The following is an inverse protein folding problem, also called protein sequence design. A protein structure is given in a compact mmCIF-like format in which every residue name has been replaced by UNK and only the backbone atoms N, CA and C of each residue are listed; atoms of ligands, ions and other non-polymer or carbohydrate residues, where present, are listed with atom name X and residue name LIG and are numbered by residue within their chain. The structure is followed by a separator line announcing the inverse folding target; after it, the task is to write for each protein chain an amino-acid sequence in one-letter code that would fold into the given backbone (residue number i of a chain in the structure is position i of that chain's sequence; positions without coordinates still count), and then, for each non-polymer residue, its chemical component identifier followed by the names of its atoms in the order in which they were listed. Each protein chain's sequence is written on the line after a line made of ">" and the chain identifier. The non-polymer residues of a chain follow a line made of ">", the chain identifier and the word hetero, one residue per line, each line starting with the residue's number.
data_IF_440010458432
#
_entry.id   IF_440010458432
#
_cell.length_a   1.000
_cell.length_b   1.000
_cell.length_c   1.000
_cell.angle_alpha   90.00
_cell.angle_beta   90.00
_cell.angle_gamma   90.00
#
_symmetry.space_group_name_H-M   'P 1'
#
loop_
_entity.id
_entity.type
_entity.pdbx_description
1 polymer ?
#
# COMPACT_ATOMS: atom_id res chain seq x y z
N UNK A 1 -8.08 -26.85 1.39
CA UNK A 1 -7.87 -25.39 0.84
C UNK A 1 -6.71 -24.58 1.48
N UNK A 2 -5.92 -23.99 0.38
CA UNK A 2 -4.81 -23.25 0.91
C UNK A 2 -5.10 -22.16 1.25
N UNK A 3 -4.49 -21.70 2.24
CA UNK A 3 -4.53 -20.80 3.07
C UNK A 3 -4.01 -19.75 2.56
N UNK A 4 -3.56 -19.59 1.15
CA UNK A 4 -3.08 -18.22 0.45
C UNK A 4 -4.53 -17.38 0.05
N UNK A 5 -5.37 -18.32 -0.25
CA UNK A 5 -6.70 -17.71 -0.35
C UNK A 5 -7.43 -16.89 0.34
N UNK A 6 -6.86 -16.96 1.40
CA UNK A 6 -7.46 -16.50 2.57
C UNK A 6 -6.75 -15.01 2.68
N UNK A 7 -5.90 -14.75 2.44
CA UNK A 7 -4.47 -13.75 2.54
C UNK A 7 -4.71 -12.95 1.22
N UNK A 8 -4.36 -13.29 -0.01
CA UNK A 8 -4.58 -12.50 -0.88
C UNK A 8 -5.85 -12.05 -1.24
N UNK A 9 -5.65 -10.79 -1.84
CA UNK A 9 -6.69 -10.00 -2.54
C UNK A 9 -7.04 -10.51 -3.79
N UNK A 10 -7.61 -11.46 -4.79
CA UNK A 10 -8.06 -11.97 -6.12
C UNK A 10 -7.42 -10.85 -6.82
N UNK A 11 -8.75 -9.81 -6.23
CA UNK A 11 -8.60 -8.81 -7.52
C UNK A 11 -7.48 -7.81 -7.96
N UNK A 12 -6.64 -7.88 -7.07
CA UNK A 12 -5.50 -6.72 -6.57
C UNK A 12 -3.74 -7.42 -7.12
N UNK A 13 -4.09 -9.08 -6.59
CA UNK A 13 -3.13 -9.61 -6.19
C UNK A 13 -2.44 -9.32 -4.92
N UNK A 14 -2.31 -8.61 -4.17
CA UNK A 14 -1.99 -8.09 -3.13
C UNK A 14 -2.74 -8.77 -1.71
N UNK A 15 -2.07 -8.51 -0.55
CA UNK A 15 -2.55 -9.19 0.68
C UNK A 15 -3.95 -8.43 1.08
N UNK A 16 -4.79 -9.37 1.49
CA UNK A 16 -6.08 -8.21 2.64
C UNK A 16 -4.91 -7.88 3.35
N UNK A 17 -6.17 -6.18 3.72
CA UNK A 17 -5.54 -5.27 5.16
C UNK A 17 -5.31 -5.65 6.22
N UNK A 18 -6.04 -6.84 6.95
CA UNK A 18 -5.71 -7.41 7.88
C UNK A 18 -4.66 -8.22 8.50
N UNK A 19 -3.78 -8.36 7.40
CA UNK A 19 -2.79 -9.79 7.40
C UNK A 19 -1.65 -8.78 7.32
N UNK A 20 -1.71 -7.51 6.25
CA UNK A 20 -0.81 -6.89 5.84
C UNK A 20 -0.52 -5.79 7.09
N UNK A 21 -1.54 -5.49 8.05
CA UNK A 21 -1.00 -5.02 9.27
C UNK A 21 -0.93 -6.02 10.36
N UNK A 22 -1.18 -7.03 10.61
CA UNK A 22 -0.58 -7.91 11.19
C UNK A 22 1.15 -8.20 10.88
N UNK A 23 1.71 -8.05 9.94
CA UNK A 23 2.43 -8.47 8.90
C UNK A 23 3.50 -7.03 9.23
N UNK A 24 3.12 -5.94 10.08
CA UNK A 24 3.60 -4.97 10.11
C UNK A 24 3.85 -4.97 11.49
N UNK A 25 2.79 -5.33 12.51
CA UNK A 25 2.87 -5.80 13.88
C UNK A 25 4.44 -6.70 13.79
N UNK A 26 4.15 -7.38 13.38
CA UNK A 26 5.33 -8.07 13.60
C UNK A 26 6.83 -7.71 13.35
N UNK A 27 6.75 -6.81 12.25
CA UNK A 27 7.98 -6.33 12.16
C UNK A 27 8.49 -5.07 12.75
N UNK A 28 7.43 -4.69 13.28
CA UNK A 28 7.44 -3.39 14.52
C UNK A 28 7.99 -3.91 16.00
N UNK A 29 7.57 -5.76 16.53
CA UNK A 29 8.02 -6.18 17.42
C UNK A 29 9.60 -6.75 16.61
N UNK A 30 9.73 -6.87 15.64
CA UNK A 30 11.38 -7.51 15.60
C UNK A 30 12.00 -6.52 15.39
N UNK A 31 11.67 -4.93 14.81
CA UNK A 31 12.56 -3.87 14.89
C UNK A 31 13.05 -3.54 16.50
N UNK A 32 11.89 -3.49 17.34
CA UNK A 32 12.01 -3.57 18.83
C UNK A 32 12.70 -4.24 19.37
N UNK A 33 12.71 -5.45 19.31
CA UNK A 33 14.04 -6.25 19.81
C UNK A 33 15.32 -6.65 19.06
N UNK A 34 15.10 -6.68 17.62
CA UNK A 34 16.72 -6.59 17.06
C UNK A 34 17.30 -4.81 16.94
N UNK A 35 16.48 -4.15 16.65
CA UNK A 35 17.17 -2.48 16.19
C UNK A 35 17.17 -2.48 14.84
N UNK A 36 16.73 -3.88 13.88
CA UNK A 36 16.53 -3.51 12.27
C UNK A 36 15.52 -2.58 11.93
N UNK A 37 16.25 -1.45 11.33
CA UNK A 37 15.06 -0.88 10.76
C UNK A 37 14.16 -1.25 9.56
N UNK A 38 12.84 -0.48 9.42
CA UNK A 38 12.04 -0.78 8.21
C UNK A 38 10.95 0.28 7.86
N UNK A 39 10.76 0.05 6.73
CA UNK A 39 10.25 1.34 5.97
C UNK A 39 8.32 1.07 5.48
N UNK A 40 7.58 1.98 5.69
CA UNK A 40 6.08 1.80 4.85
C UNK A 40 6.07 2.68 3.79
N UNK A 41 5.23 2.03 2.43
CA UNK A 41 5.19 3.26 1.77
C UNK A 41 3.72 3.25 1.50
N UNK A 42 2.86 4.62 1.90
CA UNK A 42 1.15 4.46 1.65
C UNK A 42 1.28 5.32 0.09
N UNK A 43 0.57 4.69 -0.60
CA UNK A 43 0.41 5.00 -1.52
C UNK A 43 -1.18 4.83 -2.04
N UNK A 44 -1.46 6.35 -2.10
CA UNK A 44 -3.24 7.14 -2.44
C UNK A 44 -3.17 6.99 -4.11
N UNK A 45 -4.30 6.85 -4.85
CA UNK A 45 -4.46 7.09 -6.17
C UNK A 45 -5.70 7.70 -6.07
N UNK A 46 -5.30 8.50 -7.21
CA UNK A 46 -6.58 10.01 -7.71
C UNK A 46 -6.18 9.41 -9.12
N UNK A 47 -7.88 9.41 -9.37
CA UNK A 47 -8.28 9.63 -10.52
C UNK A 47 -7.89 10.37 -11.84
N UNK A 48 -6.62 10.07 -12.68
CA UNK A 48 -6.14 11.44 -13.38
C UNK A 48 -7.27 12.06 -14.63
N UNK A 49 -6.97 10.19 -15.73
CA UNK A 49 -7.94 10.44 -16.44
C UNK A 49 -9.32 9.97 -16.52
N UNK A 50 -10.73 10.16 -16.18
CA UNK A 50 -11.52 9.57 -15.58
C UNK A 50 -12.66 8.63 -16.64
N UNK A 51 -12.80 7.42 -16.42
CA UNK A 51 -13.22 6.30 -17.65
C UNK A 51 -14.86 6.00 -17.25
N UNK A 52 -15.08 6.81 -16.34
CA UNK A 52 -16.49 6.75 -15.94
C UNK A 52 -16.83 5.31 -14.99
N UNK A 53 -16.01 5.01 -14.68
CA UNK A 53 -16.10 3.70 -13.55
C UNK A 53 -14.52 4.01 -12.73
N UNK A 54 -14.94 4.73 -11.88
CA UNK A 54 -14.01 5.05 -10.85
C UNK A 54 -12.98 3.73 -9.99
N UNK A 55 -14.27 3.08 -9.55
CA UNK A 55 -13.62 1.51 -8.60
C UNK A 55 -13.10 0.82 -9.95
N UNK A 56 -13.74 0.72 -10.68
CA UNK A 56 -12.64 -0.28 -11.89
C UNK A 56 -11.64 -0.10 -12.06
N UNK A 57 -11.28 1.36 -12.16
CA UNK A 57 -10.05 2.16 -12.62
C UNK A 57 -9.22 1.81 -11.79
N UNK A 58 -10.01 2.00 -10.28
CA UNK A 58 -8.77 1.93 -9.22
C UNK A 58 -8.23 0.60 -8.75
N UNK A 59 -9.00 -0.75 -9.39
CA UNK A 59 -9.00 -2.13 -9.32
C UNK A 59 -7.93 -2.31 -10.19
N UNK A 60 -7.77 -1.77 -11.53
CA UNK A 60 -7.00 -1.69 -12.37
C UNK A 60 -5.43 -1.76 -12.65
N UNK A 61 -5.66 -0.43 -11.68
CA UNK A 61 -4.40 0.26 -11.42
C UNK A 61 -3.60 -0.49 -10.31
N UNK A 62 -4.55 -0.86 -9.30
CA UNK A 62 -3.66 -1.64 -8.27
C UNK A 62 -3.26 -2.71 -8.86
N UNK A 63 -3.56 -3.54 -9.70
CA UNK A 63 -2.92 -4.32 -10.71
C UNK A 63 -1.40 -4.46 -10.52
N UNK A 64 -0.99 -3.27 -11.03
CA UNK A 64 0.31 -2.70 -11.71
C UNK A 64 1.22 -3.47 -10.14
N UNK A 65 0.39 -3.12 -8.70
CA UNK A 65 1.76 -3.08 -7.93
C UNK A 65 2.12 -4.22 -7.70
N UNK A 66 2.00 -5.63 -8.11
CA UNK A 66 2.17 -6.68 -6.77
C UNK A 66 3.97 -6.99 -7.88
N UNK A 67 3.63 -6.39 -9.18
CA UNK A 67 4.98 -6.27 -10.37
C UNK A 67 5.80 -5.55 -9.92
N UNK A 68 5.78 -4.07 -9.56
CA UNK A 68 6.77 -3.25 -9.04
C UNK A 68 7.21 -3.42 -8.32
N UNK A 69 6.94 -4.21 -6.94
CA UNK A 69 7.81 -4.73 -5.72
C UNK A 69 8.26 -6.05 -5.80
N UNK A 70 9.47 -5.83 -5.16
CA UNK A 70 10.36 -7.48 -4.63
C UNK A 70 9.67 -8.36 -3.87
N UNK A 71 9.93 -9.27 -4.15
CA UNK A 71 9.60 -10.77 -3.14
C UNK A 71 9.57 -10.58 -2.38
N UNK A 72 10.59 -9.94 -1.70
CA UNK A 72 11.02 -9.60 -0.30
C UNK A 72 10.08 -8.52 0.27
N UNK A 73 9.37 -7.62 -0.12
CA UNK A 73 8.25 -6.56 0.07
C UNK A 73 7.20 -7.53 0.07
N UNK A 74 6.20 -6.80 0.95
CA UNK A 74 5.10 -6.96 0.88
C UNK A 74 3.84 -5.97 0.61
N UNK A 75 3.14 -6.06 -0.30
CA UNK A 75 2.12 -5.48 -0.38
C UNK A 75 0.78 -5.52 0.08
N UNK A 76 -0.16 -4.60 0.49
CA UNK A 76 -1.34 -4.72 1.24
C UNK A 76 -2.36 -4.18 0.23
N UNK A 77 -3.71 -4.44 0.18
CA UNK A 77 -4.58 -3.76 -0.48
C UNK A 77 -5.83 -2.92 0.66
N UNK A 78 -5.75 -2.32 1.15
CA UNK A 78 -6.02 -1.60 2.04
C UNK A 78 -7.75 -1.35 1.63
N UNK A 79 -7.74 -0.82 0.59
CA UNK A 79 -9.52 -0.14 0.32
C UNK A 79 -9.00 0.31 -1.18
N UNK A 80 -9.88 0.23 -1.97
CA UNK A 80 -9.96 0.89 -3.39
C UNK A 80 -9.02 2.55 -3.31
N UNK A 81 -8.13 2.54 -3.84
CA UNK A 81 -7.22 3.62 -3.95
C UNK A 81 -6.31 4.03 -3.22
N UNK A 82 -6.09 2.65 -2.18
CA UNK A 82 -5.22 2.61 -1.22
C UNK A 82 -4.34 1.23 -1.28
N UNK A 83 -2.90 1.60 -0.86
CA UNK A 83 -1.79 0.67 -0.85
C UNK A 83 -1.21 1.28 -0.11
N UNK A 84 -0.62 -0.22 0.51
CA UNK A 84 0.38 -0.04 1.30
C UNK A 84 1.78 -1.20 1.31
N UNK A 85 2.65 -0.40 1.24
CA UNK A 85 3.79 -1.34 1.00
C UNK A 85 5.13 -1.28 2.26
N UNK A 86 5.42 -3.01 2.68
CA UNK A 86 6.30 -2.88 3.66
C UNK A 86 7.51 -3.58 3.00
N UNK A 87 8.05 -2.77 3.63
CA UNK A 87 10.01 -2.51 3.19
C UNK A 87 10.89 -3.07 4.17
N UNK A 88 11.23 -4.37 4.21
CA UNK A 88 11.85 -4.85 5.66
C UNK A 88 13.58 -4.69 5.42
N UNK A 89 14.25 -4.20 6.57
CA UNK A 89 16.07 -3.90 6.65
C UNK A 89 16.12 -2.83 5.32
N UNK A 90 15.48 -1.68 5.66
CA UNK A 90 15.39 -0.64 4.67
C UNK A 90 15.78 0.83 5.78
N UNK A 91 16.99 1.34 5.61
CA UNK A 91 17.00 2.78 6.21
C UNK A 91 16.84 3.55 5.27
N UNK A 92 17.21 5.08 5.46
CA UNK A 92 15.90 6.07 5.27
C UNK A 92 16.72 6.03 3.51
N UNK A 93 17.59 6.05 3.32
CA UNK A 93 18.10 6.03 1.59
C UNK A 93 17.59 5.45 0.92
N UNK A 94 17.65 3.72 1.60
CA UNK A 94 17.60 2.60 0.57
C UNK A 94 16.15 2.67 0.61
N UNK A 95 15.50 3.58 1.31
CA UNK A 95 14.28 3.07 1.27
C UNK A 95 12.92 4.75 0.34
N UNK A 96 13.72 5.36 0.20
CA UNK A 96 13.53 6.40 -0.75
C UNK A 96 13.65 6.04 -2.36
N UNK A 97 15.27 5.45 -2.67
CA UNK A 97 15.51 4.50 -3.46
C UNK A 97 14.45 3.42 -4.16
N UNK A 98 13.98 2.78 -3.07
CA UNK A 98 12.78 1.47 -3.50
C UNK A 98 11.29 2.58 -3.82
N UNK A 99 11.15 3.65 -3.29
CA UNK A 99 10.03 3.98 -3.41
C UNK A 99 10.26 4.76 -4.86
N UNK A 100 10.54 5.45 -5.32
CA UNK A 100 11.29 6.12 -6.72
C UNK A 100 10.86 4.93 -7.67
N UNK A 101 11.89 3.67 -7.59
CA UNK A 101 11.76 2.49 -8.29
C UNK A 101 10.17 1.95 -8.69
N UNK A 102 9.76 1.61 -7.74
CA UNK A 102 7.90 0.93 -7.31
C UNK A 102 7.50 2.01 -8.17
N UNK A 103 7.35 3.28 -7.98
CA UNK A 103 6.59 4.52 -8.17
C UNK A 103 7.35 4.36 -10.31
N UNK A 104 7.95 4.25 -10.29
CA UNK A 104 8.80 4.89 -11.72
C UNK A 104 8.26 3.57 -12.25
N UNK A 105 8.00 1.69 -11.73
CA UNK A 105 7.52 1.33 -12.34
C UNK A 105 5.89 0.75 -12.66
N UNK A 106 5.57 1.50 -11.67
CA UNK A 106 4.01 1.64 -11.24
C UNK A 106 3.29 2.49 -12.77
N UNK A 107 4.09 3.42 -12.98
CA UNK A 107 3.96 4.46 -13.75
C UNK A 107 4.00 3.99 -15.17
N UNK A 108 4.86 3.07 -15.33
CA UNK A 108 5.18 2.48 -16.53
C UNK A 108 4.52 1.82 -17.59
N UNK A 109 3.67 0.71 -16.16
CA UNK A 109 2.75 0.18 -16.83
C UNK A 109 1.59 0.36 -16.45
N UNK A 110 0.64 1.29 -16.12
CA UNK A 110 -0.12 1.65 -15.45
C UNK A 110 -0.87 1.77 -16.89
N UNK A 111 -1.97 1.94 -17.16
CA UNK A 111 -2.86 2.07 -18.23
C UNK A 111 -4.47 2.68 -17.98
N UNK A 112 -4.22 2.53 -16.34
CA UNK A 112 -5.62 3.10 -15.84
C UNK A 112 -6.21 4.51 -15.75
N UNK A 113 -5.06 5.19 -15.98
CA UNK A 113 -5.16 6.82 -15.73
C UNK A 113 -5.44 6.98 -14.38
N UNK A 114 -4.57 6.36 -13.50
CA UNK A 114 -4.80 6.93 -12.24
C UNK A 114 -3.12 7.47 -11.63
N UNK A 115 -3.24 8.57 -11.07
CA UNK A 115 -2.13 8.94 -10.03
C UNK A 115 -1.74 8.53 -8.97
N UNK A 116 -0.85 7.66 -8.67
CA UNK A 116 -0.60 7.20 -7.14
C UNK A 116 0.46 8.62 -6.46
N UNK A 117 -0.35 9.03 -4.87
CA UNK A 117 0.74 9.56 -4.71
C UNK A 117 1.01 8.91 -3.12
N UNK A 118 2.78 9.14 -3.03
CA UNK A 118 3.36 7.80 -2.51
C UNK A 118 3.52 9.09 -0.87
N UNK A 119 4.03 8.37 0.19
CA UNK A 119 3.92 8.87 1.69
C UNK A 119 4.85 7.85 2.02
N UNK A 120 6.32 7.78 2.65
CA UNK A 120 7.25 7.12 3.52
C UNK A 120 7.08 7.18 4.50
N UNK A 121 6.88 6.20 5.36
CA UNK A 121 7.46 6.30 6.73
C UNK A 121 8.60 5.32 7.26
N UNK A 122 8.82 6.12 8.09
CA UNK A 122 10.42 4.62 8.73
C UNK A 122 10.02 4.44 9.81
N UNK A 123 10.66 3.37 10.53
CA UNK A 123 10.47 3.19 12.13
C UNK A 123 12.19 2.69 12.14
N UNK A 124 12.53 3.52 13.23
CA UNK A 124 11.69 4.01 14.20
C UNK A 124 11.02 5.73 14.14
N UNK A 125 11.72 6.05 13.16
CA UNK A 125 11.42 7.60 13.46
C UNK A 125 9.64 8.09 13.29
N UNK A 126 9.24 7.47 12.57
CA UNK A 126 8.07 7.55 12.31
C UNK A 126 6.91 6.74 13.06
N UNK A 127 7.49 6.13 14.88
CA UNK A 127 6.78 4.86 15.52
C UNK A 127 5.70 5.57 15.71
N UNK A 128 4.58 6.69 16.40
CA UNK A 128 3.80 6.86 16.10
C UNK A 128 3.15 7.13 15.37
N UNK A 129 3.15 7.38 14.32
CA UNK A 129 2.34 7.33 13.00
C UNK A 129 1.89 6.22 12.31
N UNK A 130 3.35 5.18 12.70
CA UNK A 130 2.80 3.88 12.41
C UNK A 130 1.95 2.98 13.28
N UNK A 131 2.04 3.40 14.55
CA UNK A 131 1.15 3.26 15.54
C UNK A 131 -0.21 3.17 15.59
N UNK A 132 -0.43 4.40 15.32
CA UNK A 132 -1.65 5.16 14.72
C UNK A 132 -2.21 4.22 13.33
N UNK A 133 -1.38 4.10 12.13
CA UNK A 133 -1.88 3.06 11.62
C UNK A 133 -2.60 1.77 11.81
N UNK A 134 -1.51 1.33 12.88
CA UNK A 134 -1.91 0.05 13.15
C UNK A 134 -3.09 -0.15 13.63
N UNK A 135 -4.27 0.48 14.76
CA UNK A 135 -4.86 0.44 15.33
C UNK A 135 -6.33 0.78 14.58
N UNK A 136 -5.79 1.63 13.45
CA UNK A 136 -6.97 2.21 12.60
C UNK A 136 -6.89 1.62 11.17
N UNK A 137 -5.69 0.75 11.00
CA UNK A 137 -5.86 0.29 9.64
C UNK A 137 -5.97 0.82 8.11
N UNK A 138 -5.58 2.46 8.48
CA UNK A 138 -5.94 3.55 7.60
C UNK A 138 -7.14 3.45 6.66
N UNK A 139 -8.13 2.96 7.54
CA UNK A 139 -9.52 3.39 7.25
C UNK A 139 -9.85 4.58 7.84
N UNK A 140 -9.65 5.64 8.23
CA UNK A 140 -10.08 6.74 9.15
C UNK A 140 -10.87 7.65 8.25
N UNK A 141 -11.52 8.24 9.31
CA UNK A 141 -12.52 9.15 8.66
C UNK A 141 -12.44 10.74 7.46
N UNK A 142 -10.84 10.70 7.31
CA UNK A 142 -10.78 11.22 6.26
C UNK A 142 -10.78 10.62 4.53
N UNK A 143 -12.11 10.26 4.18
CA UNK A 143 -12.93 9.54 2.75
C UNK A 143 -11.54 9.77 1.79
N UNK A 144 -11.04 8.65 1.55
CA UNK A 144 -9.89 8.58 0.37
C UNK A 144 -10.56 9.35 -1.01
N UNK A 145 -9.44 9.84 -2.00
CA UNK A 145 -10.89 10.05 -3.10
C UNK A 145 -11.81 8.77 -4.08
N UNK A 146 -11.55 7.98 -3.44
CA UNK A 146 -11.69 6.53 -3.81
C UNK A 146 -13.09 6.38 -3.26
N UNK A 147 -13.00 6.58 -2.04
CA UNK A 147 -14.36 6.66 -1.23
C UNK A 147 -15.32 7.46 -2.13
N UNK A 148 -15.11 9.16 -1.89
CA UNK A 148 -15.93 9.72 -2.47
C UNK A 148 -15.99 9.47 -3.84
N UNK A 149 -15.34 9.19 -4.81
CA UNK A 149 -16.00 8.76 -6.23
C UNK A 149 -17.51 7.74 -5.78
N UNK A 150 -17.06 6.41 -5.09
CA UNK A 150 -17.94 5.81 -5.06
C UNK A 150 -19.39 5.96 -4.62
N UNK A 151 -19.13 7.04 -3.60
CA UNK A 151 -20.41 8.01 -3.26
C UNK A 151 -21.21 8.33 -4.46
N UNK A 152 -20.35 9.47 -5.44
CA UNK A 152 -20.74 9.68 -6.24
C UNK A 152 -21.21 8.92 -7.54
N UNK A 153 -21.04 7.64 -7.60
CA UNK A 153 -21.65 6.62 -8.54
C UNK A 153 -22.26 5.94 -7.80
N UNK A 154 -23.28 6.12 -6.79
CA UNK A 154 -24.34 5.22 -6.17
C UNK A 154 -25.59 6.39 -6.43
#
# INVERSE_FOLDING_TARGET
>A
MDQQWILLDERTGLHVSWYFWLRVLDEVNRATRYGTPFALILLEGEIDTPSGKPLKQLQESTCVVPRAIRSTDLGGSICPGRVAILLTHQDAESAEQARDRILERMEATDTAGVRWLPRLLLYPEDAAEISILLTSGWLDADSSPAEVQLQQEA
#
